data_IF_498100173813
#
_entry.id   IF_498100173813
#
_cell.length_a   1.000
_cell.length_b   1.000
_cell.length_c   1.000
_cell.angle_alpha   90.00
_cell.angle_beta   90.00
_cell.angle_gamma   90.00
#
_symmetry.space_group_name_H-M   'P 1'
#
loop_
_entity.id
_entity.type
_entity.pdbx_description
1 polymer ?
#
# COMPACT_ATOMS: atom_id res chain seq x y z
N UNK A 1 12.00 32.35 18.10
CA UNK A 1 13.55 32.38 18.68
C UNK A 1 14.35 31.81 16.89
N UNK A 2 15.46 32.45 16.51
CA UNK A 2 16.17 32.17 15.27
C UNK A 2 17.00 31.73 15.51
N UNK A 3 17.37 30.31 14.81
CA UNK A 3 18.66 30.12 15.36
C UNK A 3 19.25 29.43 13.93
N UNK A 4 20.78 30.22 13.87
CA UNK A 4 21.58 29.83 12.82
C UNK A 4 22.71 28.83 12.59
N UNK A 5 21.77 28.00 13.44
CA UNK A 5 22.81 26.84 13.43
C UNK A 5 21.75 25.77 12.89
N UNK A 6 23.23 24.93 13.12
CA UNK A 6 22.19 23.07 11.99
C UNK A 6 21.48 22.80 13.10
N UNK A 7 21.01 22.65 14.35
CA UNK A 7 19.40 22.26 15.01
C UNK A 7 19.27 23.20 16.04
N UNK A 8 18.16 23.62 15.98
CA UNK A 8 17.42 24.24 17.05
C UNK A 8 17.62 23.59 18.90
N UNK A 9 16.96 22.41 18.72
CA UNK A 9 17.13 21.55 19.54
C UNK A 9 17.34 20.18 19.83
N UNK A 10 18.50 19.81 20.74
CA UNK A 10 18.77 18.26 20.45
C UNK A 10 18.78 17.60 21.90
N UNK A 11 18.40 16.47 21.86
CA UNK A 11 17.92 15.27 23.13
C UNK A 11 18.17 14.08 22.40
N UNK A 12 18.98 13.85 23.91
CA UNK A 12 19.57 12.22 24.03
C UNK A 12 19.53 11.73 25.18
N UNK A 13 19.17 10.41 25.57
CA UNK A 13 19.36 9.56 26.74
C UNK A 13 18.23 10.73 27.46
N UNK A 14 17.15 11.16 27.13
CA UNK A 14 16.15 11.77 27.90
C UNK A 14 15.26 10.92 28.39
N UNK A 15 14.72 11.54 29.56
CA UNK A 15 12.77 10.54 29.88
C UNK A 15 12.26 12.11 30.55
N UNK A 16 11.21 11.62 30.30
CA UNK A 16 9.78 13.21 30.56
C UNK A 16 10.05 13.90 29.87
N UNK A 17 10.37 14.14 28.32
CA UNK A 17 10.61 15.45 27.76
C UNK A 17 9.35 15.76 27.52
N UNK A 18 8.94 17.08 27.70
CA UNK A 18 8.04 18.13 27.46
C UNK A 18 8.34 19.35 26.79
N UNK A 19 8.07 19.68 25.46
CA UNK A 19 7.67 20.78 24.56
C UNK A 19 6.32 21.58 24.33
N UNK A 20 6.18 22.20 24.91
CA UNK A 20 4.75 23.47 24.30
C UNK A 20 4.97 24.25 23.96
N UNK A 21 4.36 25.25 23.02
CA UNK A 21 4.04 26.45 23.02
C UNK A 21 5.21 27.16 22.65
N UNK A 22 5.90 26.14 21.73
CA UNK A 22 7.60 26.48 21.49
C UNK A 22 7.36 27.26 20.10
N UNK A 23 7.81 28.15 19.13
CA UNK A 23 7.33 28.44 17.69
C UNK A 23 8.94 28.67 17.15
N UNK A 24 9.12 27.85 16.24
CA UNK A 24 10.83 27.47 15.72
C UNK A 24 10.65 27.87 13.92
N UNK A 25 11.72 28.90 14.03
CA UNK A 25 11.42 29.50 12.56
C UNK A 25 13.12 29.26 12.08
N UNK A 26 12.68 29.40 10.23
CA UNK A 26 14.55 29.40 10.20
C UNK A 26 15.45 28.90 10.27
N UNK A 27 15.47 27.62 10.33
CA UNK A 27 16.27 26.86 11.20
C UNK A 27 17.38 26.67 9.63
N UNK A 28 18.75 26.59 9.60
CA UNK A 28 19.06 26.32 8.34
C UNK A 28 20.00 24.70 8.48
N UNK A 29 19.73 23.98 7.22
CA UNK A 29 20.53 23.09 6.99
C UNK A 29 20.51 21.96 8.11
N UNK A 30 19.48 21.93 8.76
CA UNK A 30 19.38 20.78 9.44
C UNK A 30 17.96 20.71 10.11
N UNK A 31 17.75 20.28 11.33
CA UNK A 31 16.37 19.79 12.63
C UNK A 31 15.59 21.49 13.30
N UNK A 32 14.40 21.54 13.23
CA UNK A 32 13.96 22.19 14.16
C UNK A 32 14.41 21.80 15.67
N UNK A 33 13.48 20.13 16.04
CA UNK A 33 14.19 19.51 17.04
C UNK A 33 14.29 17.62 16.68
N UNK A 34 15.69 17.68 16.91
CA UNK A 34 16.32 16.46 16.95
C UNK A 34 16.27 15.43 18.16
N UNK A 35 15.03 14.54 18.73
CA UNK A 35 15.68 13.72 19.44
C UNK A 35 15.72 12.00 19.23
N UNK A 36 16.88 11.34 20.08
CA UNK A 36 17.45 10.31 19.93
C UNK A 36 17.47 9.03 21.30
N UNK A 37 17.15 8.41 21.67
CA UNK A 37 17.29 7.41 22.93
C UNK A 37 16.23 8.26 24.16
N UNK A 38 15.24 8.63 23.61
CA UNK A 38 14.31 9.45 24.70
C UNK A 38 13.29 8.30 24.72
N UNK A 39 12.92 8.47 26.02
CA UNK A 39 11.73 7.56 26.84
C UNK A 39 10.69 8.54 27.18
N UNK A 40 8.92 8.51 26.54
CA UNK A 40 8.06 9.50 27.40
C UNK A 40 8.67 10.86 26.33
N UNK A 41 8.51 11.48 25.11
CA UNK A 41 8.50 12.53 24.57
C UNK A 41 6.94 13.61 24.43
N UNK A 42 6.58 14.45 24.67
CA UNK A 42 5.74 15.34 24.46
C UNK A 42 6.33 16.27 23.45
N UNK A 43 5.45 16.91 22.29
CA UNK A 43 5.73 17.70 21.50
C UNK A 43 4.26 18.21 21.13
N UNK A 44 3.67 19.49 22.02
CA UNK A 44 2.39 20.09 21.74
C UNK A 44 1.96 21.35 20.95
N UNK A 45 1.40 21.62 20.40
CA UNK A 45 0.86 23.14 20.59
C UNK A 45 1.87 24.34 19.53
N UNK A 46 2.65 23.58 18.89
CA UNK A 46 3.76 24.08 18.54
C UNK A 46 4.03 24.60 17.10
N UNK A 47 4.94 25.41 16.67
CA UNK A 47 5.20 25.83 15.41
C UNK A 47 6.19 25.46 14.80
N UNK A 48 6.49 25.58 13.60
CA UNK A 48 7.40 24.91 13.09
C UNK A 48 7.46 25.10 11.34
N UNK A 49 7.99 26.82 11.28
CA UNK A 49 8.38 26.90 10.00
C UNK A 49 9.60 27.40 8.97
N UNK A 50 9.32 27.17 7.94
CA UNK A 50 11.03 27.66 6.86
C UNK A 50 11.98 26.85 7.25
N UNK A 51 12.57 26.06 7.05
CA UNK A 51 13.67 26.11 6.73
C UNK A 51 14.20 26.13 5.56
N UNK A 52 15.01 26.89 5.41
CA UNK A 52 15.59 27.46 3.86
C UNK A 52 16.74 26.75 3.70
N UNK A 53 16.60 25.33 3.07
CA UNK A 53 16.92 24.70 2.41
C UNK A 53 17.98 25.14 0.99
N UNK A 54 18.84 24.73 0.81
CA UNK A 54 19.86 24.52 -0.17
C UNK A 54 20.16 23.69 -1.01
N UNK A 55 19.83 21.98 -1.45
CA UNK A 55 20.76 21.07 -1.24
C UNK A 55 19.92 19.48 -0.97
N UNK A 56 20.86 18.64 -1.28
CA UNK A 56 20.17 17.73 -2.01
C UNK A 56 19.73 16.03 -0.62
N UNK A 57 19.82 16.95 0.62
CA UNK A 57 19.71 16.62 1.84
C UNK A 57 18.51 16.56 2.65
N UNK A 58 17.56 15.85 2.83
CA UNK A 58 16.80 15.60 4.04
C UNK A 58 16.11 16.35 5.17
N UNK A 59 15.71 17.37 5.52
CA UNK A 59 15.79 18.12 6.87
C UNK A 59 14.19 17.88 7.38
N UNK A 60 13.92 16.96 8.22
CA UNK A 60 12.75 16.87 9.31
C UNK A 60 12.50 18.18 9.75
N UNK A 61 11.64 19.02 10.10
CA UNK A 61 11.48 19.60 11.00
C UNK A 61 11.56 18.65 12.26
N UNK A 62 11.03 18.20 13.08
CA UNK A 62 11.16 17.32 13.91
C UNK A 62 11.70 16.19 13.38
N UNK A 63 12.96 15.50 13.78
CA UNK A 63 13.94 13.96 13.71
C UNK A 63 13.82 13.34 15.13
N UNK A 64 12.94 11.91 14.53
CA UNK A 64 13.15 11.35 15.65
C UNK A 64 14.29 10.13 14.97
N UNK A 65 14.86 10.37 16.08
CA UNK A 65 16.22 9.19 15.27
C UNK A 65 16.71 8.18 16.29
N UNK A 66 18.07 7.73 16.19
CA UNK A 66 18.24 6.15 16.93
C UNK A 66 20.39 6.63 17.35
N UNK A 67 20.37 6.81 18.25
CA UNK A 67 21.55 7.27 18.69
C UNK A 67 22.51 5.85 18.52
N UNK A 68 22.89 5.97 16.90
CA UNK A 68 24.08 4.80 16.40
C UNK A 68 25.33 4.99 16.34
N UNK A 69 25.81 6.27 15.68
CA UNK A 69 27.43 6.61 15.74
C UNK A 69 27.21 8.46 16.01
N UNK A 70 28.26 9.17 16.35
CA UNK A 70 28.49 10.37 16.24
C UNK A 70 28.41 11.05 14.89
N UNK A 71 28.51 10.51 13.95
CA UNK A 71 28.67 11.23 12.55
C UNK A 71 26.58 11.75 12.49
N UNK A 72 26.35 10.44 12.41
CA UNK A 72 24.60 10.99 12.10
C UNK A 72 23.73 11.69 13.81
N UNK A 73 24.54 11.65 15.22
CA UNK A 73 24.10 12.82 16.52
C UNK A 73 25.27 12.82 17.27
N UNK A 74 25.89 14.27 16.40
CA UNK A 74 27.14 14.82 17.31
C UNK A 74 26.89 15.27 18.20
N UNK A 75 27.92 15.56 19.39
CA UNK A 75 27.49 15.72 20.73
C UNK A 75 27.15 15.29 21.66
N UNK A 76 27.24 13.54 21.68
CA UNK A 76 26.79 12.33 22.60
C UNK A 76 27.92 11.41 22.88
N UNK A 77 28.08 10.77 23.35
CA UNK A 77 28.98 9.62 23.62
C UNK A 77 28.96 8.73 24.05
N UNK A 78 27.40 8.31 24.02
CA UNK A 78 27.06 6.87 24.30
C UNK A 78 26.13 6.60 22.79
N UNK A 79 26.37 6.00 21.93
CA UNK A 79 25.93 4.84 21.37
C UNK A 79 25.38 3.68 21.31
N UNK A 80 24.40 2.93 21.66
CA UNK A 80 23.28 2.13 22.23
C UNK A 80 22.62 1.68 21.41
N UNK A 81 22.24 2.32 20.46
CA UNK A 81 20.57 1.88 19.50
C UNK A 81 19.71 2.07 20.23
N UNK A 82 19.78 2.44 21.55
CA UNK A 82 18.44 2.91 21.56
C UNK A 82 17.49 3.81 21.04
N UNK A 83 16.33 3.14 20.59
CA UNK A 83 15.19 4.13 19.66
C UNK A 83 14.21 4.94 20.90
N UNK A 84 13.47 5.88 20.43
CA UNK A 84 12.34 6.45 21.34
C UNK A 84 11.72 6.05 21.52
N UNK A 85 10.91 6.07 22.17
CA UNK A 85 9.44 5.69 22.85
C UNK A 85 8.46 6.23 23.68
N UNK A 86 7.16 6.15 23.59
CA UNK A 86 6.21 7.02 24.22
C UNK A 86 6.16 7.98 23.68
N UNK A 87 6.44 8.66 22.08
CA UNK A 87 6.52 9.72 21.60
C UNK A 87 5.10 10.24 21.52
N UNK A 88 5.01 11.75 21.87
CA UNK A 88 3.48 12.40 21.67
C UNK A 88 4.15 13.49 20.65
N UNK A 89 3.42 13.92 19.69
CA UNK A 89 3.46 14.83 18.73
C UNK A 89 2.12 15.68 18.51
N UNK A 90 1.22 16.33 19.04
CA UNK A 90 -0.16 16.67 19.13
C UNK A 90 -0.24 18.48 19.17
N UNK A 91 -1.21 18.62 18.13
CA UNK A 91 -1.78 19.97 18.17
C UNK A 91 -0.72 21.15 17.36
N UNK A 92 0.34 20.20 16.46
CA UNK A 92 1.41 21.52 16.20
C UNK A 92 1.30 21.90 14.97
N UNK A 93 2.05 23.04 14.40
CA UNK A 93 1.45 23.34 12.76
C UNK A 93 3.15 23.44 12.07
N UNK A 94 3.37 22.92 10.85
CA UNK A 94 4.35 22.40 10.17
C UNK A 94 3.88 23.26 8.67
N UNK A 95 4.66 24.61 8.76
CA UNK A 95 4.72 25.06 7.01
C UNK A 95 5.79 25.35 6.50
N UNK A 96 5.46 25.36 5.57
CA UNK A 96 6.57 25.81 4.27
C UNK A 96 7.94 25.24 4.58
N UNK A 97 8.09 23.42 4.87
CA UNK A 97 8.98 23.04 5.24
C UNK A 97 9.30 22.46 4.13
N UNK A 98 10.66 21.76 3.89
CA UNK A 98 11.22 20.52 3.40
C UNK A 98 10.38 19.23 3.59
N UNK A 99 10.63 19.03 5.19
CA UNK A 99 10.03 17.79 5.37
C UNK A 99 9.11 18.45 6.77
N UNK A 100 8.24 17.28 7.28
CA UNK A 100 7.56 17.77 8.74
C UNK A 100 8.50 16.80 9.91
N UNK A 101 7.54 15.44 10.02
CA UNK A 101 8.27 14.62 11.19
C UNK A 101 9.28 13.23 10.15
N UNK A 102 10.24 13.19 10.89
CA UNK A 102 10.69 12.08 10.20
C UNK A 102 11.76 10.89 11.15
N UNK A 103 12.28 10.00 10.39
CA UNK A 103 13.23 9.10 10.49
C UNK A 103 14.20 9.13 9.48
N UNK A 104 15.39 9.53 10.00
CA UNK A 104 16.76 9.17 8.88
C UNK A 104 17.42 7.32 9.30
N UNK A 105 17.36 7.75 10.10
CA UNK A 105 18.25 6.02 10.65
C UNK A 105 17.29 5.36 11.99
N UNK A 106 17.55 3.60 11.10
CA UNK A 106 16.98 2.82 12.22
C UNK A 106 18.30 1.55 12.55
N UNK A 107 18.04 1.33 13.86
CA UNK A 107 18.56 -0.31 13.18
C UNK A 107 18.09 -1.53 13.38
N UNK A 108 18.61 -2.34 12.64
CA UNK A 108 17.83 -3.90 12.88
C UNK A 108 17.03 -4.65 13.85
N UNK A 109 15.88 -4.27 14.05
CA UNK A 109 15.44 -5.36 14.89
C UNK A 109 14.97 -4.40 16.21
N UNK A 110 15.63 -3.01 15.80
CA UNK A 110 15.21 -1.77 17.11
C UNK A 110 14.31 -1.04 16.95
N UNK A 111 13.24 -0.75 17.20
CA UNK A 111 11.76 -0.32 17.06
C UNK A 111 11.18 0.83 17.46
N UNK A 112 10.71 1.99 17.28
CA UNK A 112 10.19 3.04 17.35
C UNK A 112 9.54 2.88 18.13
N UNK A 113 8.82 2.80 19.23
CA UNK A 113 7.56 2.17 19.86
C UNK A 113 6.53 3.42 20.55
N UNK A 114 5.31 3.07 19.90
CA UNK A 114 4.67 3.78 21.17
C UNK A 114 4.08 5.25 20.34
N UNK A 115 4.57 5.43 19.15
CA UNK A 115 4.54 6.61 18.77
C UNK A 115 3.27 7.57 18.18
N UNK A 116 2.81 8.60 18.56
CA UNK A 116 1.28 8.83 18.80
C UNK A 116 2.01 10.09 17.83
N UNK A 117 1.17 10.44 16.58
CA UNK A 117 0.73 11.67 15.58
C UNK A 117 -0.28 12.14 15.12
N UNK A 118 -0.84 13.32 16.30
CA UNK A 118 -2.12 13.53 15.93
C UNK A 118 -2.54 15.04 16.26
N UNK A 119 -3.72 15.71 15.24
CA UNK A 119 -4.71 16.45 15.52
C UNK A 119 -3.46 17.79 15.14
N UNK A 120 -2.62 17.06 14.28
CA UNK A 120 -1.56 18.82 13.76
C UNK A 120 -1.80 18.98 12.23
N UNK A 121 -1.06 20.12 11.85
CA UNK A 121 -1.24 20.75 10.64
C UNK A 121 -0.18 20.79 9.66
N UNK A 122 -0.48 20.01 8.66
CA UNK A 122 0.96 20.07 7.64
C UNK A 122 0.77 21.00 6.39
N UNK A 123 1.16 21.96 5.83
CA UNK A 123 0.86 22.88 5.28
C UNK A 123 2.24 22.94 4.29
N UNK A 124 2.45 23.38 2.91
CA UNK A 124 3.05 23.71 1.91
C UNK A 124 4.47 22.35 2.48
N UNK A 125 4.25 21.28 2.36
CA UNK A 125 5.47 20.04 2.64
C UNK A 125 6.02 20.00 1.00
N UNK A 126 7.64 20.04 0.60
CA UNK A 126 7.81 20.25 -0.24
C UNK A 126 8.49 18.39 -0.54
N UNK A 127 8.60 17.75 0.15
CA UNK A 127 8.96 16.40 0.50
C UNK A 127 8.19 15.63 1.06
N UNK A 128 8.33 15.64 2.09
CA UNK A 128 7.29 14.19 3.09
C UNK A 128 6.63 14.70 4.43
N UNK A 129 5.42 14.72 4.38
CA UNK A 129 4.83 15.77 5.86
C UNK A 129 5.16 14.20 6.39
N UNK A 130 4.87 13.43 6.98
CA UNK A 130 5.40 12.34 7.86
C UNK A 130 6.15 11.18 7.33
N UNK A 131 7.89 10.76 7.78
CA UNK A 131 7.82 9.59 7.27
C UNK A 131 8.40 8.82 8.72
N UNK A 132 7.78 7.99 8.77
CA UNK A 132 7.92 6.86 10.06
C UNK A 132 9.11 5.66 9.04
N UNK A 133 10.07 5.33 10.43
CA UNK A 133 10.84 4.46 9.45
C UNK A 133 11.41 3.35 11.06
N UNK A 134 10.66 2.25 11.02
CA UNK A 134 11.01 1.14 11.73
C UNK A 134 9.56 1.41 13.08
N UNK A 135 8.81 1.79 12.53
CA UNK A 135 7.95 2.38 13.95
C UNK A 135 6.93 0.99 14.28
N UNK A 136 6.27 0.70 15.62
CA UNK A 136 6.13 -0.18 16.17
C UNK A 136 4.38 0.29 17.30
N UNK A 137 3.44 -0.54 17.01
CA UNK A 137 2.43 0.07 18.14
C UNK A 137 2.10 1.91 18.20
N UNK A 138 2.20 2.04 17.09
CA UNK A 138 2.15 3.49 16.52
C UNK A 138 0.76 3.99 15.95
N UNK A 139 0.34 5.32 16.15
CA UNK A 139 -0.99 6.27 15.66
C UNK A 139 -0.35 7.41 14.58
N UNK A 140 -0.75 7.77 13.62
CA UNK A 140 -0.91 8.63 13.12
C UNK A 140 -1.87 9.09 12.56
N UNK A 141 -2.66 9.62 13.76
CA UNK A 141 -4.18 9.53 13.48
C UNK A 141 -4.53 11.30 13.30
N UNK A 142 -5.91 12.20 12.80
CA UNK A 142 -6.28 13.12 12.82
C UNK A 142 -5.52 14.43 12.00
N UNK A 143 -4.58 14.30 11.61
CA UNK A 143 -3.87 15.19 10.79
C UNK A 143 -4.41 15.54 9.74
N UNK A 144 -4.07 16.96 9.16
CA UNK A 144 -4.70 17.87 8.29
C UNK A 144 -3.53 17.94 7.56
N UNK A 145 -3.47 17.49 6.12
CA UNK A 145 -2.27 18.08 5.16
C UNK A 145 -2.95 19.00 3.62
N UNK A 146 -2.05 20.01 3.44
CA UNK A 146 -2.70 20.68 2.60
C UNK A 146 -1.35 20.89 2.06
N UNK A 147 -1.44 21.20 0.32
CA UNK A 147 -0.66 21.32 -0.74
C UNK A 147 0.69 20.46 0.23
N UNK A 148 0.48 19.16 0.49
CA UNK A 148 2.25 18.55 0.81
C UNK A 148 2.44 17.73 -0.64
N UNK A 149 3.36 17.02 -0.76
CA UNK A 149 4.06 16.44 -1.91
C UNK A 149 3.44 14.79 -1.40
N UNK A 150 4.41 14.63 -0.33
CA UNK A 150 3.62 13.00 0.13
C UNK A 150 2.99 13.51 1.38
N UNK A 151 1.81 12.56 1.77
CA UNK A 151 1.54 12.44 3.25
C UNK A 151 2.54 11.81 4.43
N UNK A 152 1.91 10.46 4.22
CA UNK A 152 2.47 9.74 5.29
C UNK A 152 3.10 8.43 4.61
N UNK A 153 4.54 8.71 4.75
CA UNK A 153 5.39 7.41 4.58
C UNK A 153 5.66 6.39 5.90
N UNK A 154 5.25 5.18 5.67
CA UNK A 154 5.46 3.97 6.86
C UNK A 154 6.35 3.20 6.24
N UNK A 155 7.59 2.83 6.39
CA UNK A 155 8.46 2.18 6.16
C UNK A 155 9.19 1.62 6.94
N UNK A 156 9.45 -0.13 6.85
CA UNK A 156 10.82 -1.05 7.63
C UNK A 156 11.61 -1.19 6.52
N UNK A 157 11.39 -1.01 5.31
CA UNK A 157 12.85 -0.75 4.46
C UNK A 157 13.06 0.70 3.87
N UNK A 158 14.07 1.26 3.93
CA UNK A 158 13.71 2.71 2.92
C UNK A 158 13.52 2.34 1.73
N UNK A 159 13.02 3.63 1.43
CA UNK A 159 11.94 4.09 -0.07
C UNK A 159 13.43 3.52 -1.00
N UNK A 160 13.31 2.87 -2.19
CA UNK A 160 14.21 2.60 -3.30
C UNK A 160 15.62 1.83 -2.45
N UNK A 161 15.11 1.02 -1.48
CA UNK A 161 15.95 0.37 -0.95
C UNK A 161 17.36 -0.32 -1.67
N UNK A 162 17.09 -0.68 -2.66
CA UNK A 162 18.00 -1.10 -3.94
C UNK A 162 18.24 0.04 -5.16
N UNK A 163 18.34 1.24 -4.67
CA UNK A 163 18.59 2.21 -5.33
C UNK A 163 19.39 3.09 -4.60
N UNK A 164 19.50 4.57 -4.70
CA UNK A 164 20.06 5.85 -3.92
C UNK A 164 18.88 6.02 -2.80
N UNK A 165 19.02 5.92 -1.09
CA UNK A 165 18.25 6.37 -0.60
C UNK A 165 18.55 7.08 0.79
N UNK A 166 18.63 8.22 1.23
CA UNK A 166 18.96 9.18 2.56
C UNK A 166 18.79 8.18 3.33
N UNK A 167 17.73 7.55 3.78
CA UNK A 167 17.52 7.03 5.22
C UNK A 167 18.49 5.74 5.03
N UNK A 168 18.75 5.33 6.39
CA UNK A 168 19.65 4.61 6.52
C UNK A 168 19.26 3.48 7.73
N UNK A 169 19.53 2.17 6.99
CA UNK A 169 19.27 0.92 8.31
C UNK A 169 20.97 0.30 8.84
N UNK A 170 21.03 0.60 10.10
CA UNK A 170 22.23 -0.26 10.73
C UNK A 170 22.41 -1.76 11.28
N UNK A 171 23.18 -2.42 11.41
CA UNK A 171 23.71 -3.37 12.32
C UNK A 171 24.06 -2.44 13.62
N UNK A 172 23.52 -3.44 14.64
CA UNK A 172 23.32 -3.25 15.76
C UNK A 172 24.76 -2.82 16.51
N UNK A 173 25.35 -1.98 17.46
CA UNK A 173 26.83 -1.72 17.40
C UNK A 173 26.94 -2.56 18.40
N UNK A 174 26.75 -3.31 19.35
CA UNK A 174 26.58 -4.66 20.27
C UNK A 174 27.01 -5.87 18.89
N UNK A 175 26.47 -5.92 17.92
CA UNK A 175 26.10 -6.60 16.94
C UNK A 175 25.46 -7.76 17.48
N UNK A 176 24.41 -7.32 18.30
CA UNK A 176 23.21 -8.24 18.67
C UNK A 176 21.94 -7.92 17.38
N UNK A 177 22.12 -8.66 16.67
CA UNK A 177 20.69 -8.27 15.83
C UNK A 177 19.55 -9.56 16.26
N UNK A 178 19.13 -8.65 16.83
CA UNK A 178 17.43 -8.80 17.88
C UNK A 178 16.58 -9.78 16.71
N UNK A 179 15.64 -10.38 16.73
CA UNK A 179 14.64 -10.85 16.02
C UNK A 179 13.80 -9.91 15.39
N UNK A 180 13.98 -9.89 13.86
CA UNK A 180 12.86 -9.08 12.94
C UNK A 180 11.93 -9.15 13.27
N UNK A 181 10.67 -8.25 13.44
CA UNK A 181 9.58 -8.20 13.45
C UNK A 181 8.44 -7.75 12.50
N UNK A 182 8.01 -8.44 12.05
CA UNK A 182 7.18 -7.91 10.75
C UNK A 182 5.58 -7.24 11.64
N UNK A 183 5.30 -7.80 12.82
CA UNK A 183 4.02 -7.09 12.98
C UNK A 183 4.17 -5.43 13.53
N UNK A 184 3.78 -4.61 12.56
CA UNK A 184 3.73 -3.07 12.93
C UNK A 184 2.80 -2.55 14.44
N UNK A 185 1.47 -3.18 14.12
CA UNK A 185 0.38 -2.64 15.00
C UNK A 185 -0.11 -1.40 15.13
N UNK A 186 -0.08 -0.93 13.86
CA UNK A 186 0.01 0.70 13.69
C UNK A 186 -1.23 1.17 12.97
N UNK A 187 -1.66 2.39 13.19
CA UNK A 187 -2.99 2.97 13.00
C UNK A 187 -2.14 3.76 12.24
N UNK A 188 -3.23 3.89 10.85
CA UNK A 188 -3.24 5.52 10.60
C UNK A 188 -4.23 5.33 9.35
N UNK A 189 -5.10 6.79 10.50
CA UNK A 189 -6.48 6.88 10.27
C UNK A 189 -6.83 8.12 10.71
N UNK A 190 -7.95 8.79 9.81
CA UNK A 190 -8.94 9.85 10.07
C UNK A 190 -7.99 11.10 9.48
N UNK A 191 -6.95 11.14 8.72
CA UNK A 191 -6.24 12.01 8.20
C UNK A 191 -6.96 12.53 6.86
N UNK A 192 -6.65 13.82 6.52
CA UNK A 192 -7.18 14.37 5.21
C UNK A 192 -5.90 14.95 4.96
N UNK A 193 -6.09 14.39 3.54
CA UNK A 193 -4.45 14.45 2.87
C UNK A 193 -5.33 15.28 1.79
N UNK A 194 -4.27 16.46 1.64
CA UNK A 194 -4.64 17.03 0.03
C UNK A 194 -2.86 17.31 -0.82
N UNK A 195 -2.81 16.62 -1.74
CA UNK A 195 -1.59 16.47 -2.33
C UNK A 195 -0.90 17.73 -3.24
N UNK A 196 -0.07 18.02 -3.54
CA UNK A 196 0.43 19.48 -4.01
C UNK A 196 0.32 18.87 -5.73
N UNK A 197 -0.47 19.91 -6.17
CA UNK A 197 -0.28 20.22 -7.76
C UNK A 197 1.21 20.28 -8.30
N UNK A 198 1.30 19.54 -9.37
CA UNK A 198 2.62 19.11 -10.33
C UNK A 198 3.70 18.81 -9.01
N UNK A 199 4.17 17.52 -8.85
CA UNK A 199 5.21 16.86 -8.82
C UNK A 199 6.12 15.98 -9.21
N UNK A 200 7.24 16.59 -10.04
CA UNK A 200 7.71 15.95 -10.65
C UNK A 200 8.51 14.49 -10.25
N UNK A 201 8.35 14.55 -9.03
CA UNK A 201 8.54 13.39 -8.39
C UNK A 201 7.30 12.31 -7.85
N UNK A 202 7.16 10.56 -7.69
CA UNK A 202 6.28 9.96 -7.65
C UNK A 202 5.73 10.73 -6.08
N UNK A 203 4.03 10.94 -5.90
CA UNK A 203 3.64 11.70 -4.72
C UNK A 203 3.10 10.37 -4.47
N UNK A 204 2.70 10.17 -2.53
CA UNK A 204 1.62 9.82 -2.24
C UNK A 204 0.94 10.22 -1.48
N UNK A 205 -0.53 9.89 -0.94
CA UNK A 205 -1.55 10.31 0.03
C UNK A 205 -0.98 9.58 1.22
N UNK A 206 -0.61 8.35 1.18
CA UNK A 206 0.01 7.25 2.18
C UNK A 206 0.49 6.15 1.71
N UNK A 207 1.87 5.76 1.90
CA UNK A 207 2.86 4.94 1.35
C UNK A 207 3.51 3.98 2.21
N UNK A 208 3.26 2.45 2.11
CA UNK A 208 4.20 1.38 3.42
C UNK A 208 5.04 0.98 2.60
N UNK A 209 6.24 0.65 2.82
CA UNK A 209 7.31 -0.38 2.21
C UNK A 209 7.46 -0.86 3.17
N UNK A 210 7.53 -2.45 2.95
CA UNK A 210 8.63 -3.02 3.40
C UNK A 210 8.79 -4.61 2.25
N UNK A 211 9.46 -5.23 3.03
CA UNK A 211 10.15 -6.60 1.82
C UNK A 211 10.35 -7.97 2.58
N UNK A 212 11.04 -8.45 1.57
CA UNK A 212 12.13 -9.72 1.88
C UNK A 212 13.71 -9.25 1.51
N UNK A 213 14.37 -8.85 2.24
CA UNK A 213 15.79 -9.35 1.92
C UNK A 213 16.72 -11.08 2.29
N UNK A 214 17.09 -10.71 0.98
CA UNK A 214 17.97 -12.36 0.86
C UNK A 214 19.59 -12.05 1.21
N UNK A 215 20.29 -13.18 1.43
CA UNK A 215 21.90 -13.36 1.99
C UNK A 215 22.46 -12.45 0.97
N UNK A 216 22.37 -12.33 -0.18
CA UNK A 216 23.34 -11.56 -1.47
C UNK A 216 22.68 -10.23 -1.35
N UNK A 217 21.77 -9.69 -1.08
CA UNK A 217 21.08 -8.69 -1.30
C UNK A 217 21.76 -7.63 0.47
N UNK A 218 21.32 -8.42 1.09
CA UNK A 218 22.13 -7.85 2.43
C UNK A 218 23.18 -7.65 2.38
N UNK A 219 24.18 -8.74 1.78
CA UNK A 219 25.89 -8.15 1.71
C UNK A 219 25.94 -7.18 1.10
N UNK A 220 25.27 -7.28 -0.02
CA UNK A 220 25.53 -5.93 -0.43
C UNK A 220 25.50 -4.57 -0.33
N UNK A 221 24.59 -4.75 0.69
CA UNK A 221 23.54 -3.16 1.34
C UNK A 221 23.94 -3.21 3.03
N UNK A 222 25.14 -3.92 3.27
CA UNK A 222 25.65 -3.99 4.46
C UNK A 222 24.40 -3.62 5.83
N UNK A 223 23.35 -5.34 5.51
CA UNK A 223 22.46 -4.83 6.29
C UNK A 223 22.13 -6.57 7.23
N UNK A 224 21.34 -7.12 7.46
CA UNK A 224 20.92 -8.45 7.87
C UNK A 224 19.33 -9.03 6.85
N UNK A 225 20.14 -9.98 6.52
CA UNK A 225 19.08 -10.82 5.87
C UNK A 225 17.91 -11.34 6.39
N UNK A 226 16.50 -11.35 6.12
CA UNK A 226 15.11 -11.57 6.64
C UNK A 226 14.13 -11.00 6.29
N UNK A 227 12.71 -10.86 7.36
CA UNK A 227 11.35 -10.51 6.49
C UNK A 227 11.32 -9.05 7.37
N UNK A 228 11.14 -7.92 6.48
CA UNK A 228 10.94 -6.59 7.29
C UNK A 228 9.79 -6.32 6.16
N UNK A 229 8.61 -7.54 5.77
CA UNK A 229 7.63 -6.74 5.40
C UNK A 229 6.76 -5.90 6.89
N UNK A 230 5.82 -5.56 6.52
CA UNK A 230 4.72 -4.55 7.67
C UNK A 230 3.66 -6.02 7.60
N UNK A 231 3.13 -6.34 8.68
CA UNK A 231 1.74 -6.57 9.42
C UNK A 231 1.46 -6.02 10.22
N UNK A 232 -0.11 -6.62 10.13
CA UNK A 232 -0.76 -6.13 11.19
C UNK A 232 -0.52 -3.94 11.07
N UNK A 233 -1.00 -3.63 9.91
CA UNK A 233 -1.18 -2.06 9.47
C UNK A 233 -2.62 -2.00 9.23
N UNK A 234 -3.26 -0.48 9.90
CA UNK A 234 -4.20 -0.39 9.88
C UNK A 234 -4.47 1.14 8.98
N UNK A 235 -5.35 1.11 7.69
CA UNK A 235 -5.40 2.32 7.12
C UNK A 235 -6.81 2.37 6.85
N UNK A 236 -7.13 3.21 7.35
CA UNK A 236 -8.87 3.57 7.84
C UNK A 236 -9.07 4.89 8.03
N UNK A 237 -10.63 5.27 7.30
CA UNK A 237 -11.04 6.10 7.18
C UNK A 237 -10.22 8.02 7.31
N UNK A 238 -9.22 7.68 6.35
CA UNK A 238 -8.70 8.68 5.75
C UNK A 238 -9.49 9.02 4.24
N UNK A 239 -9.33 10.42 4.29
CA UNK A 239 -9.91 11.64 3.17
C UNK A 239 -8.58 12.01 2.04
N UNK A 240 -8.11 11.35 1.02
CA UNK A 240 -7.14 11.72 -0.05
C UNK A 240 -7.90 12.28 -0.95
N UNK A 241 -6.86 13.32 -1.22
CA UNK A 241 -7.42 14.03 -2.54
C UNK A 241 -6.20 14.33 -3.17
N UNK A 242 -5.98 14.33 -4.63
CA UNK A 242 -5.39 14.27 -5.83
C UNK A 242 -5.32 15.31 -6.47
N UNK A 243 -4.42 16.63 -6.87
CA UNK A 243 -4.86 17.50 -7.15
C UNK A 243 -4.65 17.64 -8.68
N UNK A 244 -5.13 18.34 -9.36
CA UNK A 244 -5.37 18.78 -10.55
C UNK A 244 -4.64 18.79 -11.82
N UNK A 245 -3.34 18.48 -11.15
CA UNK A 245 -2.07 18.37 -12.55
C UNK A 245 -0.75 17.20 -12.10
N UNK A 246 -0.79 17.09 -10.84
CA UNK A 246 -0.13 15.88 -10.67
C UNK A 246 -0.18 14.55 -11.80
N UNK A 247 0.88 14.27 -12.34
CA UNK A 247 0.74 13.00 -13.65
C UNK A 247 1.43 11.90 -13.07
N UNK A 248 1.41 11.51 -11.65
CA UNK A 248 2.53 10.62 -10.93
C UNK A 248 2.01 10.26 -9.43
N UNK A 249 0.46 10.92 -9.03
CA UNK A 249 0.24 10.95 -7.70
C UNK A 249 -0.48 9.88 -7.74
N UNK A 250 -0.37 8.92 -6.36
CA UNK A 250 -1.11 7.79 -5.87
C UNK A 250 -1.76 7.95 -4.99
N UNK A 251 -2.95 7.31 -4.83
CA UNK A 251 -3.72 7.56 -3.41
C UNK A 251 -3.07 6.51 -2.06
N UNK A 252 -3.16 5.54 -2.34
CA UNK A 252 -2.38 4.77 -1.23
C UNK A 252 -1.86 3.73 -1.83
N UNK A 253 -0.58 3.45 -1.64
CA UNK A 253 0.60 2.58 -1.99
C UNK A 253 1.47 1.63 -1.31
N UNK A 254 1.27 0.38 -1.08
CA UNK A 254 1.96 -0.46 0.07
C UNK A 254 2.37 -1.39 -1.17
N UNK A 255 3.53 -2.12 -0.76
CA UNK A 255 4.58 -3.09 -1.14
C UNK A 255 4.93 -3.65 0.26
N UNK A 256 5.25 -4.88 0.27
CA UNK A 256 5.22 -5.68 1.19
C UNK A 256 4.64 -5.89 2.24
N UNK A 257 3.41 -5.18 2.09
CA UNK A 257 2.58 -5.61 3.60
C UNK A 257 1.77 -6.22 3.06
N UNK A 258 1.39 -7.44 4.80
CA UNK A 258 0.66 -8.52 4.79
C UNK A 258 -0.03 -8.29 5.66
N UNK A 259 -1.27 -9.19 6.14
CA UNK A 259 -1.78 -9.53 6.92
C UNK A 259 -2.71 -8.33 7.81
N UNK A 260 -2.84 -7.33 6.92
CA UNK A 260 -3.28 -5.72 7.06
C UNK A 260 -4.27 -5.54 6.39
N UNK A 261 -5.38 -4.55 6.92
CA UNK A 261 -6.55 -4.02 6.30
C UNK A 261 -6.73 -2.23 5.61
N UNK A 262 -6.94 -2.11 4.72
CA UNK A 262 -7.34 -1.11 3.86
C UNK A 262 -8.94 -0.65 3.98
N UNK A 263 -9.20 0.58 4.82
CA UNK A 263 -10.78 -0.01 4.65
C UNK A 263 -10.97 1.59 5.04
N UNK A 264 -12.56 2.09 4.45
CA UNK A 264 -13.60 2.99 4.74
C UNK A 264 -12.79 4.62 4.07
N UNK A 265 -11.51 4.44 3.68
CA UNK A 265 -11.00 5.31 2.97
C UNK A 265 -11.96 6.17 1.61
N UNK A 266 -11.85 7.46 1.59
CA UNK A 266 -11.98 8.43 0.56
C UNK A 266 -11.36 8.78 -0.76
N UNK A 267 -11.17 8.71 -1.31
CA UNK A 267 -10.30 9.06 -2.43
C UNK A 267 -10.51 8.97 -4.48
N UNK A 268 -10.24 11.04 -4.16
CA UNK A 268 -10.45 11.50 -5.37
C UNK A 268 -9.31 12.16 -5.97
N UNK A 269 -9.20 12.06 -7.32
CA UNK A 269 -8.51 12.94 -8.62
C UNK A 269 -9.41 13.41 -9.15
N UNK A 270 -8.76 14.42 -9.10
CA UNK A 270 -9.30 15.70 -10.33
C UNK A 270 -8.00 15.91 -11.51
N UNK A 271 -6.92 14.98 -11.25
CA UNK A 271 -5.99 15.30 -12.10
C UNK A 271 -5.86 14.49 -13.50
N UNK A 272 -5.17 14.64 -14.49
CA UNK A 272 -4.97 14.15 -15.71
C UNK A 272 -4.28 13.13 -15.49
N UNK A 273 -5.25 11.74 -15.69
CA UNK A 273 -4.64 10.56 -15.24
C UNK A 273 -3.32 10.38 -16.34
N UNK A 274 -2.27 9.99 -16.46
CA UNK A 274 -1.03 9.20 -16.88
C UNK A 274 -0.90 7.94 -16.14
N UNK A 275 -0.38 7.30 -16.84
CA UNK A 275 -0.50 6.00 -16.70
C UNK A 275 0.66 5.33 -15.38
N UNK A 276 0.00 4.24 -14.71
CA UNK A 276 -0.12 4.34 -13.32
C UNK A 276 -0.13 4.62 -11.86
N UNK A 277 -1.36 6.03 -12.36
CA UNK A 277 -2.09 6.88 -11.60
C UNK A 277 -3.40 5.88 -10.66
N UNK A 278 -2.94 4.99 -9.72
CA UNK A 278 -3.79 4.49 -9.10
C UNK A 278 -4.64 4.85 -7.96
N UNK A 279 -5.85 4.52 -7.11
CA UNK A 279 -6.89 4.59 -6.13
C UNK A 279 -5.31 4.14 -5.04
N UNK A 280 -5.84 2.73 -5.00
CA UNK A 280 -5.17 2.04 -4.14
C UNK A 280 -4.32 1.01 -4.62
N UNK A 281 -2.96 0.88 -4.36
CA UNK A 281 -1.96 0.15 -5.50
C UNK A 281 -1.42 -1.13 -3.68
N UNK A 282 -1.40 -2.24 -4.37
CA UNK A 282 -1.28 -2.87 -3.43
C UNK A 282 0.17 -3.79 -4.26
N UNK A 283 1.35 -3.63 -4.07
CA UNK A 283 2.55 -4.94 -4.93
C UNK A 283 3.36 -5.58 -3.66
N UNK A 284 3.38 -6.51 -4.34
CA UNK A 284 3.75 -7.76 -4.19
C UNK A 284 3.48 -7.87 -2.24
N UNK A 285 2.52 -8.09 -1.73
CA UNK A 285 1.87 -8.07 -0.86
C UNK A 285 0.99 -8.98 -0.44
N UNK A 286 0.59 -9.64 0.74
CA UNK A 286 0.04 -11.24 0.86
C UNK A 286 -1.42 -10.88 1.91
N UNK A 287 -2.53 -11.68 1.85
CA UNK A 287 -3.64 -11.92 2.87
C UNK A 287 -4.12 -10.37 3.19
N UNK A 288 -4.14 -9.57 2.66
CA UNK A 288 -4.72 -8.05 3.15
C UNK A 288 -6.06 -8.30 2.55
N UNK A 289 -7.02 -7.04 3.60
CA UNK A 289 -8.60 -6.65 3.27
C UNK A 289 -8.43 -5.19 2.76
N UNK A 290 -9.11 -5.41 1.64
CA UNK A 290 -9.23 -3.76 1.08
C UNK A 290 -10.91 -3.69 1.05
N UNK A 291 -11.94 -2.99 1.90
CA UNK A 291 -13.44 -3.09 1.96
C UNK A 291 -13.74 -1.01 2.34
N UNK A 292 -14.84 -1.29 1.88
CA UNK A 292 -15.69 0.17 2.05
C UNK A 292 -14.81 1.12 1.96
N UNK A 293 -14.23 1.12 0.92
CA UNK A 293 -13.37 2.39 0.15
C UNK A 293 -14.36 2.78 -0.72
N UNK A 294 -14.32 4.26 -1.13
CA UNK A 294 -14.85 5.14 -2.04
C UNK A 294 -13.61 5.87 -2.76
N UNK A 295 -13.44 4.99 -3.99
CA UNK A 295 -12.26 5.41 -5.00
C UNK A 295 -13.06 6.26 -6.16
N UNK A 296 -13.14 7.83 -6.58
CA UNK A 296 -13.58 8.24 -7.69
C UNK A 296 -12.69 9.14 -8.03
N UNK A 297 -13.12 9.83 -9.83
CA UNK A 297 -12.65 10.36 -10.08
C UNK A 297 -11.60 9.75 -11.30
N UNK A 298 -10.36 10.97 -11.92
CA UNK A 298 -9.67 10.34 -13.08
C UNK A 298 -8.49 9.17 -12.34
N UNK A 299 -8.51 8.41 -11.50
CA UNK A 299 -7.55 7.83 -11.72
C UNK A 299 -7.63 6.63 -12.83
N UNK A 300 -6.48 6.35 -12.96
CA UNK A 300 -6.21 5.06 -14.44
C UNK A 300 -6.93 3.79 -14.09
N UNK A 301 -6.78 3.23 -12.65
CA UNK A 301 -7.32 2.15 -12.10
C UNK A 301 -7.98 2.44 -10.63
N UNK A 302 -8.69 2.08 -10.47
CA UNK A 302 -9.28 2.19 -8.54
C UNK A 302 -8.49 1.50 -7.76
N UNK A 303 -8.75 0.24 -7.64
CA UNK A 303 -7.27 -0.99 -7.39
C UNK A 303 -7.04 -1.40 -7.65
N UNK A 304 -5.59 -1.49 -7.91
CA UNK A 304 -4.34 -2.33 -8.89
C UNK A 304 -3.52 -3.36 -7.83
N UNK A 305 -3.81 -4.49 -7.94
CA UNK A 305 -2.62 -5.47 -7.56
C UNK A 305 -1.95 -6.13 -8.38
N UNK A 306 -0.52 -5.97 -8.33
CA UNK A 306 0.66 -6.65 -9.04
C UNK A 306 1.86 -7.03 -8.33
N UNK A 307 3.28 -7.28 -8.85
CA UNK A 307 3.92 -7.73 -8.60
C UNK A 307 5.19 -7.13 -8.57
N UNK A 308 5.79 -7.37 -7.90
CA UNK A 308 7.68 -7.05 -7.60
C UNK A 308 8.24 -7.82 -8.17
N UNK A 309 9.58 -7.81 -8.54
CA UNK A 309 10.65 -8.60 -8.81
C UNK A 309 10.97 -9.86 -7.78
N UNK A 310 10.13 -9.49 -6.82
CA UNK A 310 10.67 -10.06 -5.34
C UNK A 310 9.30 -11.18 -5.14
N UNK A 311 8.21 -10.80 -5.31
CA UNK A 311 6.74 -11.82 -4.92
C UNK A 311 5.17 -11.16 -5.27
N UNK A 312 4.69 -12.22 -5.65
CA UNK A 312 3.29 -11.92 -6.35
C UNK A 312 2.32 -11.39 -4.89
N UNK A 313 1.30 -10.42 -5.17
CA UNK A 313 0.17 -9.80 -4.38
C UNK A 313 -1.11 -11.17 -4.66
N UNK A 314 -0.89 -11.67 -3.18
CA UNK A 314 -1.58 -12.95 -3.19
C UNK A 314 -2.96 -12.63 -1.65
N UNK A 315 -4.25 -13.64 -1.88
CA UNK A 315 -4.58 -14.27 -0.97
C UNK A 315 -5.28 -12.54 -0.86
N UNK A 316 -5.61 -11.20 -1.33
CA UNK A 316 -6.11 -10.34 -0.89
C UNK A 316 -7.82 -10.37 -1.08
N UNK A 317 -8.66 -10.34 -0.13
CA UNK A 317 -10.24 -9.77 -0.02
C UNK A 317 -10.23 -8.34 -0.71
N UNK A 318 -11.33 -8.27 -1.52
CA UNK A 318 -11.52 -6.95 -1.90
C UNK A 318 -13.70 -7.09 -1.68
N UNK A 319 -13.29 -6.07 -1.01
CA UNK A 319 -14.90 -6.63 -0.76
C UNK A 319 -15.64 -5.00 -0.74
N UNK A 320 -17.02 -4.64 -0.84
CA UNK A 320 -17.60 -3.38 -0.29
C UNK A 320 -17.18 -2.08 -1.00
N UNK A 321 -16.42 -2.14 -1.78
CA UNK A 321 -15.65 -0.91 -2.50
C UNK A 321 -16.88 -0.22 -3.33
N UNK A 322 -16.69 1.83 -3.29
CA UNK A 322 -17.29 1.97 -4.56
C UNK A 322 -16.15 2.29 -5.16
N UNK A 323 -16.70 2.19 -6.18
CA UNK A 323 -15.42 2.84 -7.34
C UNK A 323 -15.99 3.31 -8.68
N UNK A 324 -15.73 4.63 -8.81
CA UNK A 324 -16.41 5.39 -9.86
C UNK A 324 -15.54 6.78 -10.64
N UNK A 325 -15.76 6.73 -11.66
CA UNK A 325 -14.97 7.91 -12.67
C UNK A 325 -13.65 7.01 -12.98
N UNK A 326 -13.12 6.06 -13.20
CA UNK A 326 -11.64 5.59 -13.23
C UNK A 326 -11.52 5.31 -14.69
N UNK A 327 -10.17 5.59 -15.21
CA UNK A 327 -10.49 5.91 -16.33
C UNK A 327 -10.16 4.29 -17.33
N UNK A 328 -9.41 3.79 -16.39
CA UNK A 328 -9.20 2.02 -17.36
C UNK A 328 -10.15 1.11 -16.51
N UNK A 329 -9.48 0.67 -15.39
CA UNK A 329 -10.10 -0.61 -14.54
C UNK A 329 -10.85 -0.16 -12.96
N UNK A 330 -11.84 -0.31 -13.00
CA UNK A 330 -12.05 -0.18 -11.39
C UNK A 330 -10.94 -1.66 -10.43
N UNK A 331 -10.79 -2.50 -10.91
CA UNK A 331 -10.31 -3.34 -9.90
C UNK A 331 -9.08 -4.34 -10.93
N UNK A 332 -7.95 -3.50 -11.18
CA UNK A 332 -6.75 -4.39 -11.54
C UNK A 332 -6.24 -5.70 -10.92
N UNK A 333 -5.97 -6.89 -11.63
CA UNK A 333 -4.83 -8.26 -11.05
C UNK A 333 -4.23 -8.38 -12.36
N UNK A 334 -2.61 -8.44 -11.87
CA UNK A 334 -1.55 -8.51 -12.60
C UNK A 334 -1.60 -10.44 -12.87
N UNK A 335 -0.38 -10.37 -13.74
CA UNK A 335 -0.23 -11.67 -14.04
C UNK A 335 0.26 -13.01 -13.04
N UNK A 336 0.98 -12.40 -11.90
CA UNK A 336 0.92 -13.53 -10.90
C UNK A 336 0.16 -13.08 -9.82
N UNK A 337 -0.41 -12.37 -9.22
CA UNK A 337 -1.42 -11.73 -8.12
C UNK A 337 -2.56 -12.36 -8.52
N UNK A 338 -3.19 -12.38 -7.32
CA UNK A 338 -4.74 -13.18 -7.14
C UNK A 338 -5.25 -12.14 -6.13
N UNK A 339 -6.62 -12.46 -5.91
CA UNK A 339 -7.41 -11.89 -4.82
C UNK A 339 -8.79 -12.58 -5.23
N UNK A 340 -9.45 -12.74 -4.19
CA UNK A 340 -10.94 -12.85 -3.53
C UNK A 340 -11.88 -11.57 -4.22
N UNK A 341 -12.65 -11.17 -5.44
CA UNK A 341 -13.46 -9.98 -5.69
C UNK A 341 -14.78 -10.21 -4.69
N UNK A 342 -14.91 -9.95 -4.18
CA UNK A 342 -16.76 -10.02 -3.87
C UNK A 342 -17.57 -9.39 -4.60
N UNK A 343 -18.25 -9.83 -4.67
CA UNK A 343 -19.94 -9.31 -5.90
C UNK A 343 -20.01 -7.70 -5.44
N UNK A 344 -19.93 -7.66 -3.91
CA UNK A 344 -21.04 -6.67 -3.10
C UNK A 344 -19.77 -5.14 -3.73
N UNK A 345 -18.94 -5.39 -4.32
CA UNK A 345 -18.21 -3.78 -4.80
C UNK A 345 -19.21 -3.33 -5.65
N UNK A 346 -18.95 -2.21 -5.80
CA UNK A 346 -19.73 -1.42 -6.65
C UNK A 346 -18.82 -0.58 -7.71
N UNK A 347 -19.20 -0.91 -8.89
CA UNK A 347 -17.59 -0.53 -9.79
C UNK A 347 -18.43 -0.16 -11.33
N UNK A 348 -18.39 1.81 -11.38
CA UNK A 348 -18.04 2.30 -12.42
C UNK A 348 -17.09 2.54 -12.57
N UNK A 349 -16.53 2.09 -14.26
CA UNK A 349 -14.84 2.19 -14.56
C UNK A 349 -15.10 2.12 -16.37
N UNK A 350 -14.62 3.67 -16.67
CA UNK A 350 -14.36 4.02 -18.19
C UNK A 350 -14.26 2.73 -19.46
N UNK A 351 -12.92 1.89 -19.04
CA UNK A 351 -12.95 0.52 -19.68
C UNK A 351 -13.48 -0.67 -19.36
N UNK A 352 -13.43 -1.30 -18.20
CA UNK A 352 -14.07 -2.30 -17.70
C UNK A 352 -13.92 -2.30 -16.19
N UNK A 353 -15.30 -2.65 -15.38
CA UNK A 353 -14.92 -3.07 -14.28
C UNK A 353 -13.88 -3.68 -13.53
N UNK A 354 -13.45 -4.72 -14.22
CA UNK A 354 -12.32 -5.67 -13.76
C UNK A 354 -11.40 -5.40 -14.86
N UNK A 355 -9.68 -5.99 -14.44
CA UNK A 355 -9.19 -6.74 -15.16
C UNK A 355 -8.23 -7.65 -14.70
N UNK A 356 -8.57 -9.19 -15.01
CA UNK A 356 -7.62 -10.09 -14.56
C UNK A 356 -6.73 -10.36 -15.78
N UNK A 357 -5.48 -10.10 -15.44
CA UNK A 357 -4.03 -10.50 -16.28
C UNK A 357 -3.83 -12.40 -16.27
N UNK A 358 -4.38 -12.26 -15.45
CA UNK A 358 -3.73 -14.46 -14.93
C UNK A 358 -3.80 -15.08 -15.98
N UNK A 359 -2.94 -15.40 -16.40
CA UNK A 359 -3.03 -16.76 -17.45
C UNK A 359 -1.63 -18.15 -17.26
N UNK A 360 -1.61 -17.78 -15.89
CA UNK A 360 -0.67 -18.61 -15.67
C UNK A 360 -1.59 -19.89 -14.60
N UNK A 361 -1.89 -21.42 -15.23
CA UNK A 361 -2.56 -22.22 -14.99
C UNK A 361 -2.05 -22.96 -13.89
N UNK A 362 -1.04 -22.76 -13.09
CA UNK A 362 -0.47 -22.73 -12.11
C UNK A 362 -0.82 -22.40 -10.74
N UNK A 363 -1.02 -20.92 -11.23
CA UNK A 363 -0.96 -19.93 -9.94
C UNK A 363 -2.75 -19.82 -9.59
N UNK A 364 -3.82 -20.48 -8.89
CA UNK A 364 -4.88 -19.95 -7.80
C UNK A 364 -5.34 -18.72 -8.49
N UNK A 365 -5.41 -18.50 -9.52
CA UNK A 365 -6.43 -17.63 -10.14
C UNK A 365 -8.12 -18.84 -9.72
N UNK A 366 -9.33 -18.35 -9.18
CA UNK A 366 -9.99 -19.30 -9.26
C UNK A 366 -10.33 -20.02 -10.71
N UNK A 367 -10.21 -21.27 -10.69
CA UNK A 367 -10.20 -21.95 -12.00
C UNK A 367 -12.01 -23.04 -11.94
N UNK A 368 -13.08 -22.90 -12.26
CA UNK A 368 -13.77 -23.34 -11.86
C UNK A 368 -13.26 -25.19 -12.28
N UNK A 369 -13.22 -26.00 -11.40
CA UNK A 369 -12.95 -27.63 -11.03
C UNK A 369 -13.69 -28.32 -11.81
N UNK A 370 -13.66 -28.81 -12.69
CA UNK A 370 -14.51 -30.12 -13.38
C UNK A 370 -14.29 -31.41 -11.63
N UNK A 371 -16.07 -31.25 -11.95
CA UNK A 371 -16.46 -32.35 -10.50
C UNK A 371 -16.24 -33.66 -11.37
N UNK A 372 -17.32 -33.66 -12.49
CA UNK A 372 -17.67 -34.74 -13.24
C UNK A 372 -17.47 -34.33 -14.41
N UNK A 373 -17.56 -35.21 -15.29
CA UNK A 373 -17.95 -35.26 -17.09
C UNK A 373 -18.91 -36.41 -17.43
N UNK A 374 -19.83 -36.59 -18.37
CA UNK A 374 -20.39 -37.65 -18.82
C UNK A 374 -21.71 -37.70 -19.72
N UNK A 375 -22.09 -38.24 -19.79
CA UNK A 375 -23.42 -38.19 -20.57
C UNK A 375 -24.29 -38.55 -19.49
N UNK A 376 -25.81 -36.99 -20.08
CA UNK A 376 -26.63 -37.57 -19.41
C UNK A 376 -28.01 -38.82 -19.88
N UNK A 377 -28.98 -38.76 -19.23
CA UNK A 377 -29.30 -39.97 -19.91
C UNK A 377 -30.38 -39.91 -21.28
N UNK A 378 -30.40 -38.79 -21.63
CA UNK A 378 -30.47 -38.00 -23.26
C UNK A 378 -29.05 -38.12 -24.12
N UNK A 379 -28.24 -38.87 -23.20
CA UNK A 379 -27.03 -39.26 -24.50
C UNK A 379 -26.11 -37.91 -24.96
N UNK A 380 -26.55 -36.63 -23.93
CA UNK A 380 -25.90 -35.96 -24.26
C UNK A 380 -25.01 -35.29 -22.87
N UNK A 381 -23.64 -34.64 -23.49
CA UNK A 381 -23.22 -34.03 -22.89
C UNK A 381 -23.12 -33.47 -21.42
N UNK A 382 -22.86 -33.90 -20.13
CA UNK A 382 -22.67 -33.63 -19.28
C UNK A 382 -21.57 -33.16 -18.46
N UNK A 383 -21.46 -32.22 -18.17
CA UNK A 383 -20.57 -31.47 -17.34
C UNK A 383 -21.47 -30.76 -16.02
N UNK A 384 -20.12 -31.24 -14.78
CA UNK A 384 -20.35 -30.86 -13.08
C UNK A 384 -19.18 -29.92 -12.58
N UNK A 385 -19.10 -29.14 -12.26
CA UNK A 385 -18.07 -28.31 -12.05
C UNK A 385 -18.53 -27.43 -11.04
N UNK A 386 -17.00 -26.79 -9.82
CA UNK A 386 -17.49 -26.51 -8.57
C UNK A 386 -17.88 -25.00 -9.06
N UNK A 387 -18.53 -24.16 -7.58
CA UNK A 387 -18.81 -23.08 -7.80
C UNK A 387 -17.23 -22.32 -7.18
N UNK A 388 -17.09 -21.11 -8.05
CA UNK A 388 -16.36 -19.99 -7.49
C UNK A 388 -16.53 -19.09 -6.77
N UNK A 389 -16.11 -18.74 -5.64
CA UNK A 389 -15.99 -17.66 -4.82
C UNK A 389 -16.39 -16.45 -5.66
N UNK A 390 -17.35 -15.81 -5.17
CA UNK A 390 -17.18 -13.81 -5.93
C UNK A 390 -17.93 -14.50 -7.50
N UNK A 391 -17.94 -16.08 -7.74
CA UNK A 391 -18.86 -16.08 -9.51
C UNK A 391 -20.24 -15.63 -9.40
N UNK A 392 -20.75 -14.95 -10.52
CA UNK A 392 -22.33 -15.03 -10.63
C UNK A 392 -22.65 -16.02 -11.73
N UNK A 393 -21.74 -16.78 -12.24
CA UNK A 393 -22.10 -17.36 -13.03
C UNK A 393 -20.83 -18.25 -13.89
N UNK A 394 -21.41 -18.72 -15.14
CA UNK A 394 -20.57 -19.26 -15.85
C UNK A 394 -21.19 -19.26 -17.61
N UNK A 395 -20.07 -19.02 -18.23
CA UNK A 395 -20.35 -19.38 -20.03
C UNK A 395 -19.68 -20.23 -19.98
N UNK A 396 -20.27 -20.83 -21.14
CA UNK A 396 -19.76 -22.22 -21.76
C UNK A 396 -19.81 -21.69 -23.52
N UNK A 397 -18.43 -22.28 -23.43
CA UNK A 397 -18.42 -22.55 -25.24
C UNK A 397 -17.83 -23.53 -25.26
N UNK A 398 -18.47 -23.95 -27.14
CA UNK A 398 -18.14 -25.45 -27.67
C UNK A 398 -17.31 -25.12 -28.91
N UNK A 399 -16.18 -25.86 -29.17
CA UNK A 399 -16.02 -26.23 -30.60
C UNK A 399 -15.77 -27.57 -30.99
N UNK A 400 -15.83 -28.01 -32.21
CA UNK A 400 -15.62 -29.41 -32.80
C UNK A 400 -14.13 -29.52 -32.39
N UNK A 401 -13.63 -30.67 -32.90
CA UNK A 401 -11.89 -31.10 -33.27
C UNK A 401 -11.46 -30.29 -34.12
N UNK A 402 -10.37 -29.04 -33.56
CA UNK A 402 -10.06 -28.54 -34.60
C UNK A 402 -10.93 -27.15 -35.20
N UNK A 403 -11.52 -26.98 -34.10
CA UNK A 403 -12.39 -25.72 -34.51
C UNK A 403 -12.39 -24.33 -33.30
N UNK A 404 -12.82 -23.38 -34.06
CA UNK A 404 -12.91 -22.30 -32.86
C UNK A 404 -14.25 -22.52 -31.68
N UNK A 405 -13.94 -21.99 -30.88
CA UNK A 405 -15.28 -21.99 -29.22
C UNK A 405 -16.03 -21.32 -29.85
N UNK A 406 -17.20 -21.73 -29.92
CA UNK A 406 -18.78 -20.56 -30.16
C UNK A 406 -19.25 -20.62 -28.60
N UNK A 407 -19.89 -19.54 -28.31
CA UNK A 407 -20.44 -19.40 -27.23
C UNK A 407 -22.05 -20.08 -27.22
N UNK A 408 -22.52 -21.25 -26.40
CA UNK A 408 -23.84 -22.14 -26.56
C UNK A 408 -24.25 -22.01 -25.18
N UNK A 409 -23.94 -21.31 -24.15
CA UNK A 409 -24.87 -21.21 -23.09
C UNK A 409 -24.12 -19.59 -22.07
N UNK A 410 -24.82 -18.81 -21.40
CA UNK A 410 -24.73 -17.95 -20.60
C UNK A 410 -24.83 -17.98 -19.31
N UNK A 411 -24.67 -19.18 -18.08
CA UNK A 411 -24.90 -18.99 -17.11
C UNK A 411 -25.42 -18.11 -15.88
N UNK A 412 -26.33 -17.38 -15.99
CA UNK A 412 -26.46 -16.00 -14.58
C UNK A 412 -27.13 -16.84 -13.37
N UNK A 413 -26.21 -17.42 -12.23
CA UNK A 413 -26.80 -18.26 -11.58
C UNK A 413 -25.31 -19.07 -10.92
N UNK A 414 -26.15 -19.74 -9.77
CA UNK A 414 -25.22 -20.37 -9.03
C UNK A 414 -25.11 -22.83 -9.98
N UNK A 415 -26.02 -21.95 -11.28
CA UNK A 415 -25.54 -23.45 -11.84
C UNK A 415 -24.71 -24.36 -12.25
N UNK A 416 -24.32 -25.33 -11.20
CA UNK A 416 -22.98 -25.73 -11.35
C UNK A 416 -23.36 -27.16 -12.21
N UNK A 417 -24.09 -27.49 -13.13
CA UNK A 417 -24.67 -28.35 -13.97
C UNK A 417 -24.82 -27.07 -15.66
N UNK A 418 -24.10 -27.99 -16.44
CA UNK A 418 -24.20 -28.11 -17.99
C UNK A 418 -24.39 -29.05 -18.85
N UNK A 419 -25.81 -29.46 -19.88
CA UNK A 419 -26.30 -30.08 -19.97
C UNK A 419 -26.28 -29.72 -21.83
N UNK A 420 -25.04 -29.93 -22.58
CA UNK A 420 -25.57 -29.24 -23.87
C UNK A 420 -26.89 -30.15 -24.91
N UNK A 421 -27.58 -29.76 -24.79
CA UNK A 421 -28.71 -30.28 -25.10
C UNK A 421 -28.86 -30.15 -26.93
N UNK A 422 -28.34 -29.23 -27.27
CA UNK A 422 -27.89 -28.55 -28.78
C UNK A 422 -26.82 -29.34 -29.45
N UNK A 423 -26.32 -30.48 -28.75
CA UNK A 423 -25.25 -31.45 -29.26
C UNK A 423 -25.50 -32.59 -29.90
N UNK A 424 -25.73 -33.71 -30.88
CA UNK A 424 -25.66 -34.88 -31.15
C UNK A 424 -24.98 -35.57 -29.90
N UNK A 425 -26.42 -36.75 -29.87
CA UNK A 425 -26.12 -38.08 -28.91
C UNK A 425 -24.43 -38.51 -29.24
N UNK A 426 -24.00 -38.49 -28.01
CA UNK A 426 -22.51 -38.89 -27.90
C UNK A 426 -21.56 -38.15 -28.28
N UNK A 427 -21.52 -37.00 -28.69
CA UNK A 427 -20.75 -36.15 -29.75
C UNK A 427 -19.46 -36.09 -28.73
N UNK A 428 -19.00 -35.87 -29.24
CA UNK A 428 -17.28 -35.75 -28.84
C UNK A 428 -16.91 -34.19 -29.24
N UNK A 429 -17.33 -33.42 -27.98
CA UNK A 429 -16.74 -32.07 -28.54
C UNK A 429 -16.14 -31.84 -27.35
N UNK A 430 -14.93 -30.36 -27.49
CA UNK A 430 -14.36 -29.70 -26.56
C UNK A 430 -15.53 -28.40 -25.89
N UNK A 431 -15.47 -28.50 -24.87
CA UNK A 431 -16.02 -27.08 -23.87
C UNK A 431 -15.25 -26.45 -23.28
N UNK A 432 -15.69 -24.89 -23.37
CA UNK A 432 -14.75 -24.25 -22.14
C UNK A 432 -15.89 -23.72 -21.92
N UNK A 433 -15.58 -23.51 -20.01
CA UNK A 433 -15.99 -23.24 -19.02
C UNK A 433 -15.06 -22.25 -18.33
N UNK A 434 -15.86 -20.56 -18.40
CA UNK A 434 -15.54 -19.86 -18.10
C UNK A 434 -16.02 -18.77 -17.27
N UNK A 435 -15.65 -18.12 -15.76
CA UNK A 435 -16.60 -17.91 -14.91
C UNK A 435 -16.93 -16.25 -15.40
N UNK A 436 -18.37 -15.87 -14.62
CA UNK A 436 -18.94 -14.83 -15.09
C UNK A 436 -19.01 -14.24 -13.65
N UNK A 437 -18.42 -12.60 -13.65
CA UNK A 437 -18.48 -11.75 -12.47
C UNK A 437 -19.71 -11.18 -12.83
N UNK A 438 -20.71 -10.41 -11.63
CA UNK A 438 -21.15 -9.31 -11.84
C UNK A 438 -21.02 -8.09 -10.83
N UNK A 439 -20.57 -6.80 -11.39
CA UNK A 439 -19.57 -6.08 -10.32
C UNK A 439 -20.48 -4.87 -11.36
N UNK A 440 -20.95 -4.32 -10.12
CA UNK A 440 -21.85 -2.97 -9.81
C UNK A 440 -23.20 -2.86 -11.17
N UNK A 441 -23.66 -4.52 -11.17
CA UNK A 441 -24.60 -4.69 -12.20
C UNK A 441 -24.43 -5.12 -13.47
N UNK A 442 -22.86 -5.03 -13.55
CA UNK A 442 -22.05 -5.06 -15.11
C UNK A 442 -21.53 -6.68 -15.03
N UNK A 443 -21.90 -7.21 -15.78
CA UNK A 443 -21.50 -8.19 -16.21
C UNK A 443 -20.08 -8.66 -16.57
N UNK A 444 -19.04 -9.62 -16.14
CA UNK A 444 -17.46 -9.38 -16.49
C UNK A 444 -17.27 -10.61 -16.78
N UNK A 445 -16.73 -11.10 -18.11
CA UNK A 445 -16.07 -12.38 -17.94
C UNK A 445 -14.87 -12.94 -17.89
N UNK A 446 -14.48 -13.64 -17.24
CA UNK A 446 -12.78 -14.08 -16.55
C UNK A 446 -12.49 -14.47 -17.65
N UNK A 447 -11.30 -13.93 -17.71
CA UNK A 447 -9.86 -14.51 -18.44
C UNK A 447 -9.79 -15.95 -18.55
N UNK A 448 -9.84 -16.58 -17.24
CA UNK A 448 -9.83 -17.75 -17.26
C UNK A 448 -10.74 -18.77 -17.24
N UNK A 449 -10.18 -19.75 -17.92
CA UNK A 449 -11.45 -21.13 -18.11
C UNK A 449 -10.51 -22.46 -17.92
N UNK A 450 -11.44 -23.30 -17.65
CA UNK A 450 -11.47 -24.51 -18.17
C UNK A 450 -11.93 -25.36 -19.45
N UNK A 451 -11.23 -26.01 -20.17
CA UNK A 451 -11.23 -27.08 -21.33
C UNK A 451 -11.64 -28.48 -20.46
N UNK A 452 -12.76 -28.75 -21.28
CA UNK A 452 -13.46 -30.23 -20.65
C UNK A 452 -13.28 -31.19 -22.44
N UNK A 453 -12.49 -32.26 -22.45
CA UNK A 453 -12.91 -32.60 -23.75
C UNK A 453 -14.05 -33.62 -23.41
N UNK A 454 -14.88 -34.04 -24.52
CA UNK A 454 -15.54 -35.61 -24.35
C UNK A 454 -15.52 -36.56 -25.47
#
# INVERSE_FOLDING_TARGET
MQFNGSCAMRFGHCTNLSISNVHIVNVKDAHHIEAAAVDTLSITDSTFTSSSRTGSNSCEAIQLDILHDSKHFPGFEEFDDTPNKNVTISGCTFSNLYSGIGTRSAVVSKYFDNVVIENNKFENIQEKAISCFNYKNSKIINNTFTNVNSGICFEYLPNNFFGNYSQRMYIANDKNVGKINSKSSTVISNNTIQLKENSDASSYGIYAYGGKVDAATAKAKDIVAGDYTISDLSISNNTITVDKDSSQSRGIFVTGVNKSEISSNDLTNFASAGDGINGINICASQKNVIKNNNISGTFNNGISLYDSNFASSKNTLITSNSISGVKTYGIRVAESSYATIKSDNNISAGRSPLCLYSQDKSQNVPIPSVKSKGYSLRNKPLIRFSSLNGSAGYKVSRCAYNGTFKDIATSCGENLNFEDKSSAAFSKNYYRITPIYNVGGTIVIGKNYIDVAF
#
